data_IF_651845868212
#
_entry.id   IF_651845868212
#
_cell.length_a   1.000
_cell.length_b   1.000
_cell.length_c   1.000
_cell.angle_alpha   90.00
_cell.angle_beta   90.00
_cell.angle_gamma   90.00
#
_symmetry.space_group_name_H-M   'P 1'
#
loop_
_entity.id
_entity.type
_entity.pdbx_description
1 polymer ?
#
# COMPACT_ATOMS: atom_id res chain seq x y z
N UNK A 1 10.97 -16.84 15.19
CA UNK A 1 11.60 -14.91 15.13
C UNK A 1 10.19 -14.01 15.42
N UNK A 2 8.86 -14.07 15.23
CA UNK A 2 7.88 -13.51 15.52
C UNK A 2 7.72 -12.71 16.85
N UNK A 3 7.57 -13.33 17.88
CA UNK A 3 7.95 -12.83 19.38
C UNK A 3 8.34 -11.72 19.58
N UNK A 4 9.64 -11.49 19.20
CA UNK A 4 10.33 -10.13 19.78
C UNK A 4 9.67 -8.87 18.93
N UNK A 5 9.34 -8.91 17.43
CA UNK A 5 8.33 -7.78 16.82
C UNK A 5 7.36 -7.65 17.72
N UNK A 6 6.84 -8.59 18.36
CA UNK A 6 5.30 -8.10 18.90
C UNK A 6 5.62 -6.93 20.47
N UNK A 7 7.16 -7.36 20.60
CA UNK A 7 7.57 -6.55 21.75
C UNK A 7 7.66 -5.12 21.95
N UNK A 8 8.63 -4.91 20.72
CA UNK A 8 9.24 -3.98 20.19
C UNK A 8 8.23 -2.93 19.49
N UNK A 9 6.50 -3.72 19.23
CA UNK A 9 5.61 -2.56 19.02
C UNK A 9 4.65 -1.82 19.67
N UNK A 10 5.14 -2.33 21.31
CA UNK A 10 4.05 -1.77 22.34
C UNK A 10 5.41 -0.25 22.46
N UNK A 11 6.18 -0.31 22.13
CA UNK A 11 7.44 0.82 22.99
C UNK A 11 7.44 2.13 21.93
N UNK A 12 6.40 1.54 20.59
CA UNK A 12 6.60 2.87 19.68
C UNK A 12 5.54 3.79 20.00
N UNK A 13 6.11 5.09 20.15
CA UNK A 13 5.45 6.05 20.27
C UNK A 13 4.33 6.22 19.32
N UNK A 14 2.88 7.01 20.02
CA UNK A 14 2.06 7.24 18.89
C UNK A 14 2.40 7.84 17.51
N UNK A 15 2.88 8.63 17.52
CA UNK A 15 3.51 9.83 16.87
C UNK A 15 4.69 8.47 15.64
N UNK A 16 4.90 7.70 16.20
CA UNK A 16 6.38 6.60 15.40
C UNK A 16 5.34 6.34 14.58
N UNK A 17 3.68 5.89 14.90
CA UNK A 17 2.92 4.61 14.69
C UNK A 17 2.24 5.28 13.27
N UNK A 18 2.27 6.57 13.61
CA UNK A 18 1.28 7.76 12.48
C UNK A 18 2.22 8.32 11.46
N UNK A 19 3.42 8.38 11.59
CA UNK A 19 4.35 8.84 10.71
C UNK A 19 4.46 7.35 9.60
N UNK A 20 4.72 6.14 10.35
CA UNK A 20 4.64 4.83 9.56
C UNK A 20 3.37 4.87 9.08
N UNK A 21 2.72 4.82 9.11
CA UNK A 21 1.38 4.43 8.67
C UNK A 21 1.07 5.82 7.46
N UNK A 22 1.17 7.14 7.77
CA UNK A 22 1.05 8.15 6.68
C UNK A 22 1.90 7.84 5.72
N UNK A 23 3.78 7.23 5.69
CA UNK A 23 4.51 6.63 4.95
C UNK A 23 3.80 5.66 4.31
N UNK A 24 3.37 4.45 4.74
CA UNK A 24 2.99 3.19 4.12
C UNK A 24 1.74 3.55 3.24
N UNK A 25 0.70 4.42 3.74
CA UNK A 25 -0.48 4.61 2.91
C UNK A 25 0.14 5.41 1.97
N UNK A 26 0.96 6.13 2.08
CA UNK A 26 1.40 7.41 0.37
C UNK A 26 1.68 6.45 -0.44
N UNK A 27 2.64 5.76 0.43
CA UNK A 27 3.73 4.73 -0.49
C UNK A 27 2.88 4.02 -1.56
N UNK A 28 1.89 3.39 -1.39
CA UNK A 28 0.98 2.81 -1.74
C UNK A 28 0.08 3.53 -2.58
N UNK A 29 -0.95 4.43 -2.02
CA UNK A 29 -1.61 5.39 -2.79
C UNK A 29 -1.01 5.70 -4.08
N UNK A 30 0.37 6.20 -3.75
CA UNK A 30 0.84 6.70 -5.16
C UNK A 30 1.35 5.61 -6.31
N UNK A 31 1.25 4.40 -5.76
CA UNK A 31 1.68 3.12 -6.79
C UNK A 31 0.35 2.77 -7.29
N UNK A 32 -0.90 3.24 -6.39
CA UNK A 32 -2.35 2.86 -7.38
C UNK A 32 -2.46 3.89 -8.21
N UNK A 33 -1.66 5.46 -8.02
CA UNK A 33 -1.79 6.27 -8.96
C UNK A 33 -1.30 5.73 -10.06
N UNK A 34 -0.34 4.48 -10.59
CA UNK A 34 0.08 4.67 -11.38
C UNK A 34 -0.23 3.18 -12.05
N UNK A 35 -1.40 2.58 -11.69
CA UNK A 35 -1.74 1.06 -11.86
C UNK A 35 -2.32 1.02 -13.33
N UNK A 36 -3.11 2.32 -13.89
CA UNK A 36 -3.38 2.28 -15.00
C UNK A 36 -2.31 2.01 -16.20
N UNK A 37 -0.78 2.28 -15.69
CA UNK A 37 0.51 1.63 -16.68
C UNK A 37 0.77 0.56 -16.55
N UNK A 38 -0.04 -0.01 -15.50
CA UNK A 38 0.44 -1.98 -15.37
C UNK A 38 0.68 -1.81 -13.85
N UNK A 39 1.17 -3.50 -13.32
CA UNK A 39 1.30 -3.06 -12.26
C UNK A 39 2.92 -2.94 -11.28
N UNK A 40 2.82 -2.07 -10.49
CA UNK A 40 3.97 -1.03 -10.10
C UNK A 40 5.05 -2.45 -9.41
N UNK A 41 6.41 -2.28 -9.56
CA UNK A 41 7.12 -3.25 -8.83
C UNK A 41 7.47 -3.08 -7.57
N UNK A 42 6.86 -4.60 -6.57
CA UNK A 42 6.74 -4.25 -5.09
C UNK A 42 5.23 -3.93 -4.51
N UNK A 43 4.08 -3.58 -5.27
CA UNK A 43 2.68 -3.30 -5.34
C UNK A 43 2.13 -4.08 -4.06
N UNK A 44 2.25 -5.36 -4.00
CA UNK A 44 2.13 -6.33 -3.12
C UNK A 44 2.40 -6.16 -1.57
N UNK A 45 4.32 -6.18 -1.92
CA UNK A 45 5.08 -5.56 -0.39
C UNK A 45 4.27 -4.35 -0.44
N UNK A 46 3.99 -3.60 -0.81
CA UNK A 46 3.67 -1.70 -0.55
C UNK A 46 2.25 -2.17 0.16
N UNK A 47 1.10 -2.98 -0.58
CA UNK A 47 -0.04 -2.94 0.44
C UNK A 47 0.01 -4.26 1.84
N UNK A 48 0.94 -5.06 1.43
CA UNK A 48 1.05 -5.49 2.93
C UNK A 48 1.74 -4.86 4.05
N UNK A 49 2.84 -4.00 3.87
CA UNK A 49 3.40 -2.70 4.29
C UNK A 49 2.57 -1.96 5.13
N UNK A 50 1.22 -1.51 3.90
CA UNK A 50 -0.14 -0.29 5.00
C UNK A 50 -0.42 -1.09 6.26
N UNK A 51 -0.77 -2.36 5.01
CA UNK A 51 -2.11 -3.48 6.09
C UNK A 51 -1.60 -3.81 7.39
N UNK A 52 -0.21 -3.58 7.30
CA UNK A 52 0.26 -3.88 8.74
C UNK A 52 0.67 -2.62 10.04
N UNK A 53 0.53 -1.46 8.89
CA UNK A 53 0.70 -0.19 9.65
C UNK A 53 -0.83 0.15 10.03
N UNK A 54 -1.90 0.07 9.14
CA UNK A 54 -3.15 0.82 9.42
C UNK A 54 -4.24 -0.41 10.53
N UNK A 55 -3.64 -1.40 10.67
CA UNK A 55 -3.42 -2.56 12.44
C UNK A 55 -3.09 -1.98 13.42
N UNK A 56 -1.96 -1.01 13.58
CA UNK A 56 -1.21 -1.01 14.38
C UNK A 56 -2.22 0.17 14.77
N UNK A 57 -1.97 1.51 13.81
CA UNK A 57 -3.19 2.77 13.94
C UNK A 57 -4.27 2.53 14.49
N UNK A 58 -4.87 1.66 13.78
CA UNK A 58 -6.26 1.34 14.25
C UNK A 58 -6.38 0.65 16.01
N UNK A 59 -5.71 0.01 16.35
CA UNK A 59 -5.06 -0.81 17.40
C UNK A 59 -5.16 0.31 17.98
N UNK A 60 -4.54 1.39 17.77
CA UNK A 60 -4.35 2.71 19.25
C UNK A 60 -5.75 3.49 19.44
N UNK A 61 -6.63 3.01 18.56
CA UNK A 61 -7.70 4.26 18.94
C UNK A 61 -8.34 4.83 17.32
N UNK A 62 -7.40 4.78 16.46
CA UNK A 62 -7.66 6.04 15.48
C UNK A 62 -8.48 5.68 14.06
N UNK A 63 -9.31 6.18 13.80
CA UNK A 63 -10.06 5.70 12.53
C UNK A 63 -8.72 5.48 11.29
N UNK A 64 -9.18 4.81 10.09
CA UNK A 64 -7.97 4.39 9.27
C UNK A 64 -8.46 5.17 8.14
N UNK A 65 -7.65 6.15 6.90
CA UNK A 65 -7.95 6.12 6.44
C UNK A 65 -7.92 5.53 5.05
N UNK A 66 -9.20 5.74 4.17
CA UNK A 66 -9.33 5.33 2.83
C UNK A 66 -8.01 5.37 1.69
N UNK A 67 -7.93 4.63 0.95
CA UNK A 67 -7.04 4.67 -0.15
C UNK A 67 -6.64 5.75 -0.96
N UNK A 68 -8.17 5.89 -1.08
CA UNK A 68 -8.45 7.40 -2.21
C UNK A 68 -7.71 9.02 -1.30
N UNK A 69 -7.99 8.46 -0.40
CA UNK A 69 -6.93 9.72 0.48
C UNK A 69 -5.28 9.68 0.53
N UNK A 70 -5.16 8.45 0.74
CA UNK A 70 -3.86 8.16 0.40
C UNK A 70 -2.82 8.57 -1.48
N UNK A 71 -3.96 7.92 -2.48
CA UNK A 71 -4.08 8.38 -3.85
C UNK A 71 -4.07 10.25 -3.66
N UNK A 72 -4.41 10.78 -2.83
CA UNK A 72 -4.97 12.30 -3.07
C UNK A 72 -3.71 13.06 -2.60
N UNK A 73 -2.66 12.16 -1.30
CA UNK A 73 -1.62 12.98 -0.74
C UNK A 73 -0.17 12.18 -1.54
N UNK A 74 0.21 10.52 -1.87
CA UNK A 74 1.23 9.97 -2.44
C UNK A 74 1.01 10.59 -3.46
N UNK A 75 -0.15 10.69 -4.60
CA UNK A 75 0.09 10.67 -6.10
C UNK A 75 -0.36 12.20 -6.60
N UNK A 76 -0.86 13.51 -5.71
CA UNK A 76 -1.36 14.65 -5.64
C UNK A 76 -0.71 15.49 -5.10
N UNK A 77 0.34 14.84 -4.21
CA UNK A 77 0.54 15.93 -3.26
C UNK A 77 -0.52 16.68 -2.33
N UNK A 78 -1.55 16.23 -2.38
CA UNK A 78 -2.69 17.24 -1.22
C UNK A 78 -2.19 16.32 0.30
N UNK A 79 -2.35 17.43 0.91
CA UNK A 79 -2.46 17.61 2.68
C UNK A 79 -3.58 16.26 2.97
N UNK A 80 -2.59 15.23 4.02
CA UNK A 80 -4.01 14.34 4.64
C UNK A 80 -3.37 14.74 6.26
N UNK A 81 -3.16 15.32 6.87
CA UNK A 81 -2.85 15.69 8.40
C UNK A 81 -4.29 16.08 8.82
N UNK A 82 -4.88 16.92 8.23
CA UNK A 82 -6.74 16.52 8.93
C UNK A 82 -7.20 15.65 8.68
N UNK A 83 -7.13 14.31 8.34
CA UNK A 83 -7.13 13.00 8.07
C UNK A 83 -6.76 11.80 9.30
N UNK A 84 -5.09 12.62 9.78
CA UNK A 84 -4.85 11.72 10.98
C UNK A 84 -4.99 12.25 12.00
N UNK A 85 -4.96 11.17 13.04
CA UNK A 85 -5.27 11.36 14.70
C UNK A 85 -6.44 11.64 14.95
N UNK A 86 -7.48 10.95 13.86
CA UNK A 86 -9.10 11.47 14.12
C UNK A 86 -9.14 9.83 14.87
N UNK A 87 -9.81 10.03 16.26
CA UNK A 87 -10.29 9.16 17.51
C UNK A 87 -11.61 8.72 16.46
N UNK A 88 -11.98 7.13 16.83
CA UNK A 88 -12.82 6.74 16.76
C UNK A 88 -13.83 6.72 17.98
N UNK A 89 -15.32 7.21 17.99
CA UNK A 89 -15.99 6.66 18.64
C UNK A 89 -16.07 5.59 19.89
N UNK A 90 -16.80 5.59 20.78
CA UNK A 90 -17.19 4.36 22.02
C UNK A 90 -17.35 3.39 21.06
N UNK A 91 -17.35 1.98 21.07
CA UNK A 91 -17.98 1.33 19.89
C UNK A 91 -18.10 0.69 18.57
N UNK A 92 -16.78 1.79 18.19
CA UNK A 92 -16.92 2.21 16.29
C UNK A 92 -16.12 0.71 16.04
N UNK A 93 -16.52 0.32 14.94
CA UNK A 93 -15.26 -1.07 14.58
C UNK A 93 -14.34 -0.49 13.83
N UNK A 94 -13.14 -0.78 14.15
CA UNK A 94 -12.31 -0.74 13.04
C UNK A 94 -12.45 -0.86 12.20
N UNK A 95 -12.40 -0.03 10.34
CA UNK A 95 -12.09 -0.76 9.07
C UNK A 95 -10.67 -0.74 9.00
N UNK A 96 -10.52 -2.06 8.29
CA UNK A 96 -9.43 -2.41 7.47
C UNK A 96 -9.50 -2.23 6.16
N UNK A 97 -9.39 -1.03 5.38
CA UNK A 97 -9.23 -0.21 4.13
C UNK A 97 -8.10 -1.61 3.11
N UNK A 98 -6.58 -1.98 3.87
CA UNK A 98 -6.08 -2.66 2.95
C UNK A 98 -6.54 -3.87 2.84
N UNK A 99 -7.34 -4.64 3.44
CA UNK A 99 -7.69 -5.88 4.23
C UNK A 99 -9.03 -6.26 2.81
N UNK A 100 -9.88 -5.04 2.55
CA UNK A 100 -10.65 -4.72 1.65
C UNK A 100 -10.23 -4.23 -0.02
N UNK A 101 -8.83 -3.76 -0.01
CA UNK A 101 -8.42 -3.38 -1.32
C UNK A 101 -8.55 -4.50 -2.38
N UNK A 102 -7.99 -5.68 -2.31
CA UNK A 102 -8.16 -6.82 -2.96
C UNK A 102 -9.69 -6.81 -3.79
N UNK A 103 -10.44 -6.82 -2.60
CA UNK A 103 -11.71 -7.54 -3.11
C UNK A 103 -12.42 -6.66 -4.09
N UNK A 104 -12.01 -5.19 -3.86
CA UNK A 104 -12.20 -4.07 -5.08
C UNK A 104 -11.88 -4.00 -6.30
N UNK A 105 -10.03 -3.69 -6.26
CA UNK A 105 -9.65 -4.36 -7.25
C UNK A 105 -9.35 -5.49 -8.06
N UNK A 106 -9.61 -6.48 -7.59
CA UNK A 106 -9.93 -8.11 -8.25
C UNK A 106 -11.30 -8.05 -9.35
N UNK A 107 -12.41 -6.72 -8.86
CA UNK A 107 -13.56 -6.73 -9.45
C UNK A 107 -13.37 -5.88 -10.65
N UNK A 108 -12.54 -4.66 -10.80
CA UNK A 108 -12.60 -3.80 -11.60
C UNK A 108 -11.05 -3.96 -12.57
N UNK A 109 -9.99 -4.41 -12.18
CA UNK A 109 -8.96 -4.52 -13.30
C UNK A 109 -9.13 -6.34 -14.05
N UNK A 110 -9.38 -6.25 -15.21
CA UNK A 110 -9.67 -7.49 -16.05
C UNK A 110 -8.04 -8.40 -15.24
N UNK A 111 -7.65 -9.16 -15.09
CA UNK A 111 -6.87 -10.11 -15.20
C UNK A 111 -5.99 -9.87 -16.02
N UNK A 112 -4.84 -9.16 -15.69
CA UNK A 112 -3.47 -9.03 -16.80
C UNK A 112 -2.94 -9.86 -17.30
N UNK A 113 -3.19 -10.88 -18.59
CA UNK A 113 -2.97 -12.23 -18.89
C UNK A 113 -1.14 -12.64 -18.15
N UNK A 114 -1.50 -13.44 -17.66
CA UNK A 114 -0.31 -13.95 -16.82
C UNK A 114 0.70 -14.21 -18.06
N UNK A 115 2.03 -13.23 -18.36
CA UNK A 115 2.64 -13.13 -19.57
C UNK A 115 3.31 -14.58 -19.19
N UNK A 116 2.87 -15.53 -20.14
CA UNK A 116 3.75 -16.81 -20.78
C UNK A 116 4.78 -15.90 -21.26
N UNK A 117 6.05 -17.09 -20.45
CA UNK A 117 7.16 -17.10 -20.82
C UNK A 117 7.80 -16.11 -22.10
N UNK A 118 8.46 -14.74 -21.67
CA UNK A 118 8.73 -14.33 -23.08
C UNK A 118 9.76 -14.91 -23.55
N UNK A 119 9.84 -16.17 -24.47
CA UNK A 119 10.69 -16.41 -25.55
C UNK A 119 11.61 -15.25 -25.79
N UNK A 120 12.78 -15.20 -25.22
CA UNK A 120 13.97 -14.14 -25.81
C UNK A 120 14.17 -14.49 -27.16
N UNK A 121 13.93 -14.24 -28.18
CA UNK A 121 13.98 -14.47 -30.08
C UNK A 121 15.67 -13.97 -29.48
N UNK A 122 16.20 -14.78 -30.36
CA UNK A 122 18.11 -14.74 -29.84
C UNK A 122 18.38 -13.77 -30.68
N UNK A 123 19.01 -12.75 -29.92
CA UNK A 123 19.50 -11.36 -31.06
C UNK A 123 20.52 -12.47 -31.99
N UNK A 124 20.04 -11.93 -33.21
CA UNK A 124 21.17 -12.50 -34.11
C UNK A 124 21.68 -11.19 -34.61
N UNK A 125 22.85 -11.39 -34.18
CA UNK A 125 23.82 -10.27 -34.54
C UNK A 125 24.06 -10.62 -35.94
N UNK A 126 23.77 -9.37 -36.71
CA UNK A 126 24.47 -8.91 -37.84
C UNK A 126 24.79 -8.43 -38.37
N UNK A 127 26.50 -9.51 -38.81
CA UNK A 127 27.50 -9.15 -38.99
C UNK A 127 27.53 -9.23 -40.58
N UNK A 128 27.28 -7.56 -40.61
CA UNK A 128 27.05 -7.27 -41.98
C UNK A 128 27.38 -5.59 -41.95
N UNK A 129 29.13 -5.63 -41.33
CA UNK A 129 29.19 -4.14 -41.99
C UNK A 129 30.86 -4.31 -42.18
N UNK A 130 31.37 -3.31 -43.20
CA UNK A 130 32.31 -3.65 -44.13
C UNK A 130 34.05 -3.94 -43.62
#
# INVERSE_FOLDING_TARGET
MWNALRWFRRLLSDEKVVALYKDAGGAFGMAVSFLYMGECIGFKRRLERWAFWEREYARRGYRTIPIDDFVAYGGYGRDIESTLLVQRAIGEKPVYHAEDYPKWYLRTTPPVMEMEKVEMFPFTKDESAP
#
